data_IF_287362602040
#
_entry.id   IF_287362602040
#
_cell.length_a   1.000
_cell.length_b   1.000
_cell.length_c   1.000
_cell.angle_alpha   90.00
_cell.angle_beta   90.00
_cell.angle_gamma   90.00
#
_symmetry.space_group_name_H-M   'P 1'
#
loop_
_entity.id
_entity.type
_entity.pdbx_description
1 polymer ?
#
# COMPACT_ATOMS: atom_id res chain seq x y z
N UNK A 1 -3.53 12.05 -19.71
CA UNK A 1 -3.60 11.51 -18.67
C UNK A 1 -3.62 10.29 -18.47
N UNK A 2 -2.60 9.20 -18.55
CA UNK A 2 -3.00 7.57 -18.67
C UNK A 2 -3.26 6.73 -17.77
N UNK A 3 -3.30 7.62 -16.32
CA UNK A 3 -4.50 7.45 -15.58
C UNK A 3 -4.51 8.36 -14.50
N UNK A 4 -5.22 8.12 -13.70
CA UNK A 4 -6.01 9.96 -12.68
C UNK A 4 -6.29 8.61 -11.21
N UNK A 5 -5.38 8.85 -10.12
CA UNK A 5 -5.64 7.90 -8.71
C UNK A 5 -6.67 9.36 -7.88
N UNK A 6 -7.53 8.72 -7.05
CA UNK A 6 -8.73 9.72 -6.51
C UNK A 6 -8.52 8.96 -5.08
N UNK A 7 -7.60 9.50 -4.62
CA UNK A 7 -6.96 9.72 -2.70
C UNK A 7 -7.97 10.30 -2.05
N UNK A 8 -8.30 9.57 -1.00
CA UNK A 8 -8.84 9.90 0.38
C UNK A 8 -7.52 10.14 1.42
N UNK A 9 -8.38 9.98 2.55
CA UNK A 9 -7.67 9.92 3.90
C UNK A 9 -8.26 9.25 4.71
N UNK A 10 -7.67 7.95 5.31
CA UNK A 10 -8.13 6.92 6.80
C UNK A 10 -6.99 7.11 7.56
N UNK A 11 -7.20 6.19 8.48
CA UNK A 11 -6.05 5.80 8.92
C UNK A 11 -6.40 4.15 9.70
N UNK A 12 -5.54 4.05 10.27
CA UNK A 12 -4.90 2.51 10.91
C UNK A 12 -5.84 2.02 11.83
N UNK A 13 -6.67 2.81 12.68
CA UNK A 13 -7.70 3.05 13.53
C UNK A 13 -9.34 2.45 12.87
N UNK A 14 -9.68 3.15 11.67
CA UNK A 14 -10.29 3.04 10.95
C UNK A 14 -10.80 1.81 10.28
N UNK A 15 -9.26 1.13 9.53
CA UNK A 15 -9.24 -0.17 8.92
C UNK A 15 -9.38 -1.22 9.86
N UNK A 16 -8.93 -1.40 11.33
CA UNK A 16 -9.27 -2.29 12.17
C UNK A 16 -10.68 -2.10 12.57
N UNK A 17 -11.32 -0.84 12.41
CA UNK A 17 -12.69 -1.07 12.76
C UNK A 17 -13.85 -1.24 11.62
N UNK A 18 -13.47 -1.42 10.46
CA UNK A 18 -14.14 -1.50 9.29
C UNK A 18 -13.89 -2.61 8.45
N UNK A 19 -12.80 -2.56 7.66
CA UNK A 19 -12.15 -3.75 6.78
C UNK A 19 -11.46 -4.97 7.59
N UNK A 20 -10.83 -5.25 8.73
CA UNK A 20 -10.67 -5.79 10.02
C UNK A 20 -11.74 -6.11 10.93
N UNK A 21 -12.80 -5.71 10.73
CA UNK A 21 -14.62 -6.25 11.63
C UNK A 21 -14.78 -7.96 10.90
N UNK A 22 -15.29 -8.36 12.17
CA UNK A 22 -16.41 -9.42 11.58
C UNK A 22 -17.31 -8.93 10.74
N UNK A 23 -17.66 -7.65 10.91
CA UNK A 23 -18.90 -7.45 10.55
C UNK A 23 -18.72 -6.37 9.12
N UNK A 24 -17.40 -6.54 8.37
CA UNK A 24 -17.11 -5.62 7.53
C UNK A 24 -18.07 -6.62 6.46
N UNK A 25 -18.48 -7.53 6.18
CA UNK A 25 -19.56 -8.04 5.10
C UNK A 25 -20.95 -7.08 5.35
N UNK A 26 -21.09 -6.70 6.37
CA UNK A 26 -22.45 -5.95 6.80
C UNK A 26 -22.08 -4.75 6.18
N UNK A 27 -21.23 -3.92 7.21
CA UNK A 27 -20.42 -2.67 6.48
C UNK A 27 -20.95 -2.65 4.68
N UNK A 28 -20.29 -3.56 4.20
CA UNK A 28 -20.27 -3.53 2.35
C UNK A 28 -21.91 -3.76 1.92
N UNK A 29 -22.69 -4.95 2.33
CA UNK A 29 -24.08 -4.85 2.11
C UNK A 29 -24.41 -3.46 2.55
N UNK A 30 -24.78 -2.92 3.39
CA UNK A 30 -24.92 -1.53 3.61
C UNK A 30 -24.42 -0.23 2.85
N UNK A 31 -23.39 -0.41 2.43
CA UNK A 31 -22.79 0.53 1.12
C UNK A 31 -23.74 0.70 0.24
N UNK A 32 -23.41 -0.51 -0.27
CA UNK A 32 -23.90 -0.79 -1.56
C UNK A 32 -25.47 -0.73 -1.14
N UNK A 33 -26.65 -0.62 -0.56
CA UNK A 33 -27.98 -0.75 -0.51
C UNK A 33 -28.17 1.36 0.03
N UNK A 34 -27.24 1.91 0.76
CA UNK A 34 -27.60 2.92 1.00
C UNK A 34 -26.92 4.40 0.49
N UNK A 35 -25.59 4.00 -0.29
CA UNK A 35 -24.86 4.84 -1.12
C UNK A 35 -24.84 3.93 -2.36
N UNK A 36 -24.74 3.23 -2.47
CA UNK A 36 -24.58 2.50 -3.87
C UNK A 36 -23.62 2.03 -4.17
N UNK A 37 -22.55 2.04 -3.06
CA UNK A 37 -20.92 1.97 -3.49
C UNK A 37 -20.86 0.59 -1.99
N UNK A 38 -20.34 -0.80 -2.37
CA UNK A 38 -19.95 -1.56 -1.29
C UNK A 38 -18.80 -0.84 -0.24
N UNK A 39 -18.22 -0.42 -0.91
CA UNK A 39 -16.63 0.16 0.00
C UNK A 39 -17.01 1.57 0.54
N UNK A 40 -17.80 2.06 0.41
CA UNK A 40 -18.14 3.20 1.55
C UNK A 40 -18.24 3.60 2.59
N UNK A 41 -18.71 2.59 3.38
CA UNK A 41 -18.37 2.32 4.96
C UNK A 41 -16.61 1.60 5.32
N UNK A 42 -16.08 1.58 4.43
CA UNK A 42 -14.67 0.72 4.77
C UNK A 42 -13.51 1.79 4.31
N UNK A 43 -12.49 1.68 5.73
CA UNK A 43 -11.37 2.79 4.72
C UNK A 43 -11.03 2.56 4.03
N UNK A 44 -10.13 1.03 3.48
CA UNK A 44 -9.24 1.19 2.55
C UNK A 44 -8.08 1.36 2.07
N UNK A 45 -7.57 1.41 3.26
CA UNK A 45 -5.95 2.00 3.19
C UNK A 45 -5.02 1.50 1.94
N UNK A 46 -4.49 2.33 1.18
CA UNK A 46 -3.66 1.95 -0.19
C UNK A 46 -2.17 1.61 0.49
N UNK A 47 -2.14 -0.11 -0.16
CA UNK A 47 -0.94 -0.31 0.33
C UNK A 47 -0.11 0.32 -0.92
N UNK A 48 1.15 -0.67 -0.39
CA UNK A 48 2.67 -0.50 -2.15
C UNK A 48 2.99 -1.77 -2.00
N UNK A 49 3.25 -2.55 -2.76
CA UNK A 49 4.08 -3.56 -3.10
C UNK A 49 4.91 -3.92 -4.33
N UNK A 50 6.21 -3.93 -3.97
CA UNK A 50 7.04 -3.97 -4.85
C UNK A 50 7.24 -5.61 -5.50
N UNK A 51 7.62 -6.08 -6.81
CA UNK A 51 8.12 -7.16 -7.59
C UNK A 51 9.41 -6.79 -8.13
N UNK A 52 10.43 -7.08 -6.82
CA UNK A 52 11.97 -6.74 -7.20
C UNK A 52 12.46 -7.89 -8.04
N UNK A 53 12.64 -7.91 -9.36
CA UNK A 53 13.29 -8.52 -10.29
C UNK A 53 14.91 -8.23 -10.25
N UNK A 54 15.86 -9.09 -9.70
CA UNK A 54 17.31 -9.57 -10.01
C UNK A 54 17.93 -9.30 -11.30
N UNK A 55 19.05 -8.86 -11.35
CA UNK A 55 19.42 -8.83 -12.77
C UNK A 55 20.21 -10.54 -13.27
N UNK A 56 19.63 -11.53 -12.60
CA UNK A 56 20.18 -13.11 -12.65
C UNK A 56 18.35 -13.19 -12.87
N UNK A 57 17.75 -12.35 -13.46
CA UNK A 57 16.14 -12.45 -13.57
C UNK A 57 15.48 -13.44 -12.45
N UNK A 58 15.56 -13.66 -11.07
CA UNK A 58 14.93 -14.01 -10.16
C UNK A 58 13.91 -12.85 -9.71
N UNK A 59 12.93 -13.51 -8.60
CA UNK A 59 12.06 -12.55 -8.05
C UNK A 59 12.04 -12.87 -6.57
N UNK A 60 12.16 -11.67 -5.80
CA UNK A 60 12.49 -11.69 -4.24
C UNK A 60 11.15 -11.80 -4.12
N UNK A 61 10.97 -12.74 -2.79
CA UNK A 61 10.18 -13.11 -1.83
C UNK A 61 10.29 -13.32 -0.76
N UNK A 62 9.63 -12.74 0.29
CA UNK A 62 10.13 -13.03 1.95
C UNK A 62 9.13 -13.66 2.32
N UNK A 63 9.57 -14.29 3.75
CA UNK A 63 8.61 -14.93 4.42
C UNK A 63 7.84 -14.24 5.57
N UNK A 64 6.89 -14.32 5.51
CA UNK A 64 6.02 -13.65 6.95
C UNK A 64 6.42 -14.64 8.26
N UNK A 65 6.50 -14.16 9.63
CA UNK A 65 6.74 -14.79 10.59
C UNK A 65 5.44 -15.42 11.09
N UNK A 66 5.38 -16.39 11.95
CA UNK A 66 4.32 -17.04 12.19
C UNK A 66 3.44 -16.38 13.66
N UNK A 67 3.56 -15.01 13.82
CA UNK A 67 3.16 -14.26 14.98
C UNK A 67 3.02 -13.14 14.86
N UNK A 68 2.36 -12.80 13.55
CA UNK A 68 1.80 -11.44 12.97
C UNK A 68 0.36 -11.61 13.03
N UNK A 69 -0.05 -10.20 12.97
CA UNK A 69 -2.12 -10.70 13.02
C UNK A 69 -2.55 -10.84 11.72
N UNK A 70 -1.62 -10.42 10.56
CA UNK A 70 -2.09 -10.38 8.76
C UNK A 70 -1.57 -11.34 8.60
N UNK A 71 -1.82 -12.30 7.78
CA UNK A 71 -1.17 -13.86 6.97
C UNK A 71 -0.10 -14.37 7.17
N UNK A 72 -0.29 -14.91 8.71
CA UNK A 72 1.05 -15.99 9.66
C UNK A 72 1.98 -16.81 8.40
N UNK A 73 2.64 -16.41 8.42
CA UNK A 73 3.68 -18.10 7.92
C UNK A 73 3.48 -17.94 6.28
N UNK A 74 2.64 -17.01 5.76
CA UNK A 74 2.53 -17.28 3.62
C UNK A 74 3.79 -16.48 3.29
N UNK A 75 4.02 -16.38 1.83
CA UNK A 75 5.08 -15.69 1.25
C UNK A 75 4.43 -14.38 0.82
N UNK A 76 5.29 -13.36 0.93
CA UNK A 76 4.96 -11.81 0.66
C UNK A 76 6.24 -11.26 -0.43
N UNK A 77 5.58 -10.18 -1.34
CA UNK A 77 6.67 -9.75 -1.62
C UNK A 77 6.96 -8.11 -0.51
N UNK A 78 8.16 -7.61 -1.21
CA UNK A 78 8.40 -6.72 0.18
C UNK A 78 7.27 -4.99 -0.31
N UNK A 79 6.86 -4.61 0.42
CA UNK A 79 5.93 -3.56 0.61
C UNK A 79 5.51 -2.98 2.03
N UNK A 80 4.35 -2.36 2.18
CA UNK A 80 4.23 -1.77 3.23
C UNK A 80 2.79 -1.16 2.75
N UNK A 81 2.35 0.57 3.48
CA UNK A 81 1.66 1.23 3.80
C UNK A 81 2.04 2.68 4.21
N UNK A 82 2.02 3.32 2.89
CA UNK A 82 2.43 4.75 3.16
C UNK A 82 2.11 5.67 3.82
N UNK A 83 2.63 6.95 4.39
CA UNK A 83 1.98 7.21 5.42
C UNK A 83 1.83 8.52 5.19
N UNK A 84 0.77 9.99 4.99
CA UNK A 84 0.50 11.29 4.60
C UNK A 84 1.65 12.12 4.99
N UNK A 85 1.68 11.96 6.19
CA UNK A 85 3.00 12.22 6.86
C UNK A 85 4.18 12.96 6.20
N UNK A 86 4.55 11.86 5.56
CA UNK A 86 5.97 11.92 4.68
C UNK A 86 5.40 13.25 3.92
N UNK A 87 4.19 13.44 3.15
CA UNK A 87 4.12 14.32 2.34
C UNK A 87 4.04 15.70 2.88
N UNK A 88 3.20 16.02 4.42
CA UNK A 88 3.02 16.83 4.69
C UNK A 88 4.05 16.92 6.47
N UNK A 89 5.24 16.94 6.67
CA UNK A 89 6.05 16.54 7.31
C UNK A 89 5.95 18.39 8.63
N UNK A 90 5.68 19.30 8.10
CA UNK A 90 5.50 19.98 9.08
C UNK A 90 3.53 20.68 9.87
N UNK A 91 2.70 19.60 9.46
CA UNK A 91 1.58 19.01 10.11
C UNK A 91 1.87 18.10 10.56
N UNK A 92 0.94 18.17 12.31
CA UNK A 92 0.74 17.05 12.52
C UNK A 92 0.03 16.28 12.39
N UNK A 93 -0.05 14.53 12.21
CA UNK A 93 -0.91 13.82 11.83
C UNK A 93 -2.11 13.66 11.40
N UNK A 94 -2.92 13.91 12.93
CA UNK A 94 -4.16 13.97 13.39
C UNK A 94 -4.47 15.47 13.09
N UNK A 95 -4.32 16.29 12.73
CA UNK A 95 -3.96 17.62 11.43
C UNK A 95 -4.28 17.32 10.07
N UNK A 96 -3.79 16.49 9.46
CA UNK A 96 -3.59 16.42 7.98
C UNK A 96 -4.72 16.27 7.37
N UNK A 97 -4.88 17.39 6.57
CA UNK A 97 -6.34 17.18 5.70
C UNK A 97 -6.11 16.89 3.94
N UNK A 98 -6.67 16.37 3.25
CA UNK A 98 -7.06 16.27 1.81
C UNK A 98 -6.13 17.14 1.03
N UNK A 99 -7.10 18.41 1.36
CA UNK A 99 -6.41 19.45 1.07
C UNK A 99 -4.82 20.33 0.74
N UNK A 100 -4.63 19.79 1.53
CA UNK A 100 -3.24 19.93 2.34
C UNK A 100 -2.22 19.26 1.20
N UNK A 101 -2.55 18.27 0.77
CA UNK A 101 -1.55 16.96 0.05
C UNK A 101 -1.32 17.43 -1.17
N UNK A 102 -0.70 18.09 -1.74
CA UNK A 102 -0.11 18.23 -3.27
C UNK A 102 -0.20 17.03 -3.67
N UNK A 103 -1.15 16.52 -4.93
CA UNK A 103 -1.19 15.48 -5.61
C UNK A 103 0.15 15.20 -5.97
N UNK A 104 0.82 15.93 -6.94
CA UNK A 104 2.09 15.57 -7.08
C UNK A 104 3.32 14.58 -6.37
N UNK A 105 3.41 15.62 -4.90
CA UNK A 105 3.85 14.96 -3.78
C UNK A 105 3.61 13.40 -3.40
N UNK A 106 2.06 13.26 -3.28
CA UNK A 106 1.32 12.50 -3.28
C UNK A 106 1.92 11.26 -3.89
N UNK A 107 1.73 11.41 -5.18
CA UNK A 107 2.61 10.18 -6.60
C UNK A 107 3.70 10.35 -6.09
N UNK A 108 4.56 11.08 -5.52
CA UNK A 108 6.02 11.22 -5.29
C UNK A 108 6.46 9.97 -4.16
N UNK A 109 5.71 10.03 -3.06
CA UNK A 109 5.36 9.65 -1.74
C UNK A 109 5.16 7.94 -2.05
N UNK A 110 4.42 7.76 -3.20
CA UNK A 110 3.81 6.11 -3.44
C UNK A 110 5.14 5.54 -4.15
N UNK A 111 5.60 6.15 -4.95
CA UNK A 111 6.76 5.29 -6.06
C UNK A 111 7.74 5.84 -4.66
N UNK A 112 8.08 6.24 -3.85
CA UNK A 112 9.37 6.67 -3.35
C UNK A 112 9.10 5.82 -1.87
N UNK A 113 8.03 5.37 -1.28
CA UNK A 113 7.52 4.50 0.03
C UNK A 113 8.22 3.02 -0.44
N UNK A 114 7.89 2.36 -1.47
CA UNK A 114 7.83 0.81 -2.27
C UNK A 114 9.66 1.07 -2.22
N UNK A 115 9.99 1.95 -2.54
CA UNK A 115 11.55 1.64 -2.65
C UNK A 115 12.26 1.57 -0.83
N UNK A 116 11.94 2.50 -0.24
CA UNK A 116 12.01 2.50 0.89
C UNK A 116 11.79 1.36 1.93
N UNK A 117 10.73 1.01 1.76
CA UNK A 117 9.91 -0.25 2.29
C UNK A 117 11.24 -1.76 1.19
N UNK A 118 11.30 -1.64 0.11
CA UNK A 118 12.39 -2.79 -0.31
C UNK A 118 13.55 -2.49 0.56
N UNK A 119 14.29 -1.15 0.31
CA UNK A 119 15.76 -1.14 1.59
C UNK A 119 15.39 -1.57 2.42
N UNK A 120 14.21 -1.03 3.39
CA UNK A 120 14.43 -1.65 4.95
C UNK A 120 14.08 -3.09 5.24
N UNK A 121 13.39 -3.99 4.40
CA UNK A 121 13.18 -5.19 4.51
C UNK A 121 14.39 -6.05 4.00
N UNK A 122 14.50 -6.04 3.08
CA UNK A 122 15.78 -6.73 1.93
C UNK A 122 16.99 -5.73 2.19
N UNK A 123 17.19 -4.81 2.89
CA UNK A 123 18.81 -4.05 3.35
C UNK A 123 19.34 -4.47 2.11
N UNK A 124 19.11 -3.57 0.69
CA UNK A 124 19.63 -3.32 -0.10
C UNK A 124 20.01 -1.82 -0.60
N UNK A 125 20.76 -0.95 -1.15
CA UNK A 125 21.09 0.26 -1.48
C UNK A 125 20.52 0.43 -2.10
N UNK A 126 19.70 1.84 -2.02
CA UNK A 126 19.03 2.70 -3.04
C UNK A 126 19.26 2.96 -4.22
N UNK A 127 20.72 3.21 -4.37
CA UNK A 127 20.72 3.26 -5.75
C UNK A 127 21.87 2.24 -6.46
N UNK A 128 21.19 0.61 -6.48
CA UNK A 128 20.72 0.06 -7.11
C UNK A 128 19.61 -0.67 -7.18
N UNK A 129 18.39 0.20 -7.03
CA UNK A 129 16.99 -0.02 -7.46
C UNK A 129 16.74 0.76 -8.27
N UNK A 130 16.05 0.17 -9.45
CA UNK A 130 15.11 1.07 -10.41
C UNK A 130 14.55 2.32 -10.15
N UNK A 131 14.15 2.99 -10.80
CA UNK A 131 12.67 3.89 -10.79
C UNK A 131 11.22 2.85 -10.72
N UNK A 132 10.68 3.18 -9.93
CA UNK A 132 9.57 1.87 -10.02
C UNK A 132 8.63 2.12 -11.01
N UNK A 133 8.02 1.00 -11.58
CA UNK A 133 6.87 1.20 -12.92
C UNK A 133 5.97 0.43 -11.99
N UNK A 134 4.54 1.28 -12.34
CA UNK A 134 2.87 0.61 -11.73
C UNK A 134 2.44 -0.54 -12.42
N UNK A 135 2.69 -1.21 -12.44
CA UNK A 135 2.02 -2.70 -13.10
C UNK A 135 0.19 -2.51 -13.17
N UNK A 136 -0.10 -1.64 -11.86
CA UNK A 136 -1.40 -2.46 -11.41
C UNK A 136 -1.51 -1.86 -9.82
N UNK A 137 -3.63 -2.21 -9.60
CA UNK A 137 -3.89 -2.50 -8.50
C UNK A 137 -4.50 -3.34 -8.21
N UNK A 138 -4.31 -4.19 -6.98
CA UNK A 138 -4.73 -5.80 -6.30
C UNK A 138 -5.30 -5.27 -5.32
N UNK A 139 -6.87 -6.05 -5.38
CA UNK A 139 -7.50 -5.68 -4.05
C UNK A 139 -7.35 -7.04 -3.49
N UNK A 140 -7.01 -7.42 -2.22
CA UNK A 140 -7.01 -8.04 -1.32
C UNK A 140 -8.71 -8.54 -0.84
N UNK A 141 -9.25 -9.29 -1.32
CA UNK A 141 -10.85 -9.81 -1.32
C UNK A 141 -10.36 -10.42 0.95
N UNK A 142 -9.54 -10.59 1.14
CA UNK A 142 -9.70 -11.79 2.51
C UNK A 142 -9.63 -10.58 3.77
N UNK A 143 -9.03 -8.86 3.16
CA UNK A 143 -8.98 -7.90 4.30
C UNK A 143 -9.71 -7.01 3.44
N UNK A 144 -11.40 -7.23 2.90
CA UNK A 144 -12.43 -6.86 2.47
C UNK A 144 -12.58 -5.96 1.56
N UNK A 145 -11.88 -5.94 0.52
CA UNK A 145 -11.38 -5.93 -0.70
C UNK A 145 -10.11 -4.66 -0.73
N UNK A 146 -9.21 -4.81 0.21
CA UNK A 146 -8.03 -3.38 0.65
C UNK A 146 -7.11 -3.34 -0.31
N UNK A 147 -7.40 -2.15 -1.34
CA UNK A 147 -6.20 -2.01 -2.13
C UNK A 147 -4.96 -1.97 -2.12
N UNK A 148 -3.53 -2.70 -3.14
CA UNK A 148 -2.28 -2.33 -3.05
C UNK A 148 -1.94 -1.96 -4.68
N UNK A 149 -1.33 -0.78 -4.47
CA UNK A 149 -0.56 -0.17 -5.95
C UNK A 149 0.91 -1.58 -5.99
N UNK A 150 0.88 -1.77 -6.80
CA UNK A 150 1.76 -3.31 -7.51
C UNK A 150 2.88 -2.52 -8.42
N UNK A 151 4.40 -2.91 -8.27
CA UNK A 151 5.47 -1.97 -8.82
C UNK A 151 5.92 -3.49 -9.46
N UNK A 152 6.70 -2.94 -10.54
CA UNK A 152 8.27 -3.55 -10.91
C UNK A 152 9.56 -2.43 -10.63
N UNK A 153 10.10 -3.53 -10.06
CA UNK A 153 11.66 -2.61 -9.83
C UNK A 153 12.66 -3.87 -10.31
N UNK A 154 13.34 -3.06 -10.71
CA UNK A 154 14.96 -3.87 -10.82
C UNK A 154 16.09 -3.44 -10.23
N UNK A 155 16.85 -4.67 -9.66
CA UNK A 155 17.53 -4.93 -8.81
C UNK A 155 19.18 -5.24 -9.45
N UNK A 156 20.02 -3.91 -9.57
CA UNK A 156 21.36 -4.05 -10.59
C UNK A 156 22.08 -4.98 -9.93
N UNK A 157 22.08 -5.72 -8.85
CA UNK A 157 23.32 -7.03 -8.26
C UNK A 157 22.30 -8.38 -8.22
N UNK A 158 23.73 -9.07 -8.81
CA UNK A 158 23.38 -10.65 -8.92
C UNK A 158 24.57 -11.13 -7.58
N UNK A 159 24.07 -12.27 -6.43
CA UNK A 159 24.74 -12.68 -5.74
C UNK A 159 26.24 -13.41 -6.60
#
# INVERSE_FOLDING_TARGET
>A
PALSLLLGLTCYRDFLGTNWSAEAQALRSRGAAELGDPLAFLAQPLGVGGVVVTADGLVVFLRRSLKVGEAPGLIDIPGGHPEPKTVAPEVSEDSITVEQLCGRRVVRELFSSVLTEIRDEVNVPLACLSEPVLLGIALNHTSAGRPSAEFYIRYCWTR
#
